data_IF_711055463302
#
_entry.id   IF_711055463302
#
_cell.length_a   1.000
_cell.length_b   1.000
_cell.length_c   1.000
_cell.angle_alpha   90.00
_cell.angle_beta   90.00
_cell.angle_gamma   90.00
#
_symmetry.space_group_name_H-M   'P 1'
#
loop_
_entity.id
_entity.type
_entity.pdbx_description
1 polymer ?
#
# COMPACT_ATOMS: atom_id res chain seq x y z
N UNK A 1 83.79 -25.03 -115.07
CA UNK A 1 83.81 -24.07 -113.35
C UNK A 1 83.23 -23.84 -112.35
N UNK A 2 82.20 -25.00 -111.70
CA UNK A 2 83.16 -24.69 -110.58
C UNK A 2 82.18 -26.30 -109.68
N UNK A 3 83.07 -27.39 -109.31
CA UNK A 3 82.79 -28.46 -108.58
C UNK A 3 83.61 -28.84 -107.58
N UNK A 4 84.77 -27.71 -107.66
CA UNK A 4 85.84 -28.18 -106.36
C UNK A 4 85.58 -27.44 -104.61
N UNK A 5 84.84 -26.63 -104.88
CA UNK A 5 84.83 -25.31 -103.86
C UNK A 5 83.71 -26.13 -102.92
N UNK A 6 82.55 -27.09 -103.55
CA UNK A 6 81.57 -27.50 -102.28
C UNK A 6 81.91 -28.24 -101.67
N UNK A 7 82.64 -29.21 -102.06
CA UNK A 7 83.07 -30.66 -101.08
C UNK A 7 83.86 -30.54 -100.13
N UNK A 8 85.02 -29.33 -100.22
CA UNK A 8 85.42 -28.52 -99.22
C UNK A 8 84.91 -28.02 -98.18
N UNK A 9 84.10 -27.04 -98.52
CA UNK A 9 83.11 -26.44 -97.24
C UNK A 9 82.00 -27.32 -96.82
N UNK A 10 81.70 -28.67 -97.38
CA UNK A 10 81.02 -29.96 -97.31
C UNK A 10 81.67 -30.34 -95.92
N UNK A 11 82.83 -31.08 -96.32
CA UNK A 11 83.91 -31.45 -94.92
C UNK A 11 84.10 -30.43 -94.27
N UNK A 12 84.37 -29.69 -94.16
CA UNK A 12 84.18 -28.59 -93.28
C UNK A 12 83.28 -28.23 -92.30
N UNK A 13 82.03 -28.63 -92.99
CA UNK A 13 80.80 -28.20 -91.80
C UNK A 13 80.14 -29.35 -91.19
N UNK A 14 80.91 -30.62 -91.81
CA UNK A 14 80.36 -31.80 -91.53
C UNK A 14 81.69 -31.85 -89.74
N UNK A 15 82.49 -31.51 -89.88
CA UNK A 15 83.74 -31.74 -88.71
C UNK A 15 83.37 -30.94 -88.21
N UNK A 16 82.61 -29.34 -88.30
CA UNK A 16 82.03 -28.15 -87.16
C UNK A 16 80.62 -28.86 -86.36
N UNK A 17 79.95 -29.46 -87.66
CA UNK A 17 78.85 -30.47 -86.60
C UNK A 17 79.12 -31.61 -85.92
N UNK A 18 80.25 -32.19 -86.48
CA UNK A 18 80.60 -33.22 -85.14
C UNK A 18 81.16 -32.94 -84.25
N UNK A 19 81.94 -31.71 -84.21
CA UNK A 19 83.11 -31.51 -82.92
C UNK A 19 80.92 -30.29 -81.74
N UNK A 20 80.29 -30.23 -83.04
CA UNK A 20 78.99 -29.44 -81.73
C UNK A 20 78.23 -30.78 -81.13
N UNK A 21 78.17 -31.98 -81.97
CA UNK A 21 77.75 -32.99 -81.60
C UNK A 21 78.56 -33.79 -80.33
N UNK A 22 79.76 -33.97 -80.57
CA UNK A 22 80.52 -34.23 -79.11
C UNK A 22 80.58 -33.40 -78.30
N UNK A 23 80.26 -32.10 -78.27
CA UNK A 23 80.29 -30.91 -76.88
C UNK A 23 78.71 -31.08 -76.71
N UNK A 24 77.75 -31.08 -77.57
CA UNK A 24 76.56 -31.72 -76.78
C UNK A 24 76.54 -33.29 -75.93
N UNK A 25 76.96 -34.35 -76.77
CA UNK A 25 76.66 -35.51 -75.99
C UNK A 25 78.00 -35.35 -74.55
N UNK A 26 78.85 -34.78 -74.69
CA UNK A 26 79.75 -34.77 -73.45
C UNK A 26 78.85 -33.57 -72.07
N UNK A 27 77.99 -32.28 -72.80
CA UNK A 27 77.43 -31.90 -71.82
C UNK A 27 75.94 -32.64 -71.40
N UNK A 28 75.22 -33.30 -72.05
CA UNK A 28 74.14 -34.40 -71.96
C UNK A 28 74.69 -35.30 -70.77
N UNK A 29 76.11 -35.89 -71.08
CA UNK A 29 76.14 -36.88 -70.19
C UNK A 29 77.11 -36.26 -68.80
N UNK A 30 77.46 -34.86 -68.64
CA UNK A 30 77.67 -34.44 -67.33
C UNK A 30 76.46 -34.21 -66.65
N UNK A 31 75.35 -33.41 -67.51
CA UNK A 31 74.06 -32.73 -67.06
C UNK A 31 73.36 -34.16 -66.07
N UNK A 32 73.29 -35.40 -66.81
CA UNK A 32 73.04 -37.19 -66.76
C UNK A 32 73.59 -37.71 -65.41
N UNK A 33 74.87 -37.55 -65.22
CA UNK A 33 75.62 -37.56 -64.16
C UNK A 33 75.29 -36.54 -62.48
N UNK A 34 75.33 -35.51 -63.50
CA UNK A 34 74.67 -34.26 -62.20
C UNK A 34 73.12 -34.49 -61.19
N UNK A 35 71.70 -34.92 -62.54
CA UNK A 35 70.77 -35.24 -61.87
C UNK A 35 70.76 -36.52 -61.45
N UNK A 36 71.93 -37.60 -61.20
CA UNK A 36 72.11 -38.89 -60.57
C UNK A 36 72.70 -38.91 -59.37
N UNK A 37 73.84 -37.55 -59.41
CA UNK A 37 73.87 -37.30 -58.24
C UNK A 37 72.97 -36.21 -57.48
N UNK A 38 72.09 -35.85 -57.52
CA UNK A 38 70.65 -35.14 -56.91
C UNK A 38 70.08 -36.07 -56.52
N UNK A 39 69.29 -37.62 -57.80
CA UNK A 39 68.63 -38.18 -56.78
C UNK A 39 69.01 -38.99 -55.63
N UNK A 40 70.41 -39.56 -56.13
CA UNK A 40 71.06 -40.13 -55.16
C UNK A 40 71.37 -39.77 -53.46
N UNK A 41 71.58 -38.06 -53.68
CA UNK A 41 71.19 -37.57 -52.67
C UNK A 41 69.83 -37.36 -51.89
N UNK A 42 68.64 -37.21 -52.78
CA UNK A 42 67.33 -37.24 -52.02
C UNK A 42 66.61 -38.21 -51.74
N UNK A 43 66.98 -39.66 -52.50
CA UNK A 43 67.44 -40.96 -51.72
C UNK A 43 67.81 -41.33 -50.21
N UNK A 44 68.95 -40.46 -50.14
CA UNK A 44 69.57 -40.77 -49.56
C UNK A 44 68.96 -40.11 -47.95
N UNK A 45 68.68 -38.95 -48.36
CA UNK A 45 67.59 -38.20 -46.94
C UNK A 45 65.82 -38.60 -47.13
N UNK A 46 65.58 -38.99 -47.69
CA UNK A 46 64.14 -39.71 -47.83
C UNK A 46 64.07 -41.26 -47.28
N UNK A 47 65.25 -42.00 -47.40
CA UNK A 47 65.83 -43.14 -46.35
C UNK A 47 66.09 -42.69 -45.37
N UNK A 48 67.00 -41.56 -45.10
CA UNK A 48 67.58 -41.16 -43.20
C UNK A 48 66.24 -40.64 -42.61
N UNK A 49 65.23 -40.07 -43.43
CA UNK A 49 64.01 -39.37 -42.66
C UNK A 49 63.14 -40.49 -42.64
N UNK A 50 62.77 -41.38 -43.74
CA UNK A 50 61.79 -42.85 -43.13
C UNK A 50 62.54 -43.48 -41.83
N UNK A 51 63.67 -43.63 -41.71
CA UNK A 51 64.25 -44.72 -40.67
C UNK A 51 64.53 -43.81 -39.11
N UNK A 52 64.25 -42.23 -39.71
CA UNK A 52 63.83 -41.47 -38.09
C UNK A 52 62.41 -41.66 -37.48
N UNK A 53 61.49 -41.39 -38.78
CA UNK A 53 60.05 -41.85 -38.22
C UNK A 53 59.38 -42.31 -37.67
N UNK A 54 59.35 -42.20 -36.45
CA UNK A 54 58.42 -43.00 -35.81
C UNK A 54 56.80 -43.36 -36.04
N UNK A 55 56.49 -43.86 -37.03
CA UNK A 55 54.62 -44.12 -37.25
C UNK A 55 53.80 -44.22 -35.91
N UNK A 56 54.45 -45.04 -35.05
CA UNK A 56 53.50 -45.79 -33.61
C UNK A 56 53.85 -44.79 -32.45
N UNK A 57 54.84 -43.72 -32.80
CA UNK A 57 55.18 -42.55 -31.48
C UNK A 57 53.71 -41.24 -32.30
N UNK A 58 54.14 -41.14 -33.45
CA UNK A 58 53.60 -40.24 -33.90
C UNK A 58 51.68 -40.21 -33.68
N UNK A 59 51.25 -41.81 -34.27
CA UNK A 59 50.18 -41.81 -33.95
C UNK A 59 49.99 -42.53 -32.31
N UNK A 60 50.35 -42.47 -31.61
CA UNK A 60 50.30 -42.30 -29.77
C UNK A 60 50.24 -40.78 -29.71
N UNK A 61 50.98 -39.60 -30.47
CA UNK A 61 50.70 -38.53 -29.61
C UNK A 61 49.95 -37.78 -30.42
N UNK A 62 49.41 -38.08 -31.36
CA UNK A 62 47.91 -37.95 -32.07
C UNK A 62 46.69 -38.00 -31.16
N UNK A 63 46.79 -39.32 -30.42
CA UNK A 63 45.58 -40.13 -29.67
C UNK A 63 45.43 -39.34 -27.98
N UNK A 64 47.07 -39.00 -27.41
CA UNK A 64 46.72 -38.21 -26.62
C UNK A 64 46.46 -36.23 -26.47
N UNK A 65 46.80 -36.28 -27.91
CA UNK A 65 46.15 -34.51 -27.98
C UNK A 65 44.24 -35.16 -27.96
N UNK A 66 43.99 -36.08 -28.85
CA UNK A 66 42.65 -35.81 -29.00
C UNK A 66 42.58 -35.94 -27.34
N UNK A 67 43.02 -36.63 -26.80
CA UNK A 67 41.83 -37.23 -25.10
C UNK A 67 42.17 -35.69 -24.19
N UNK A 68 43.64 -35.23 -24.46
CA UNK A 68 43.79 -33.82 -24.24
C UNK A 68 42.85 -32.64 -24.82
N UNK A 69 42.23 -32.69 -25.86
CA UNK A 69 41.24 -31.50 -26.32
C UNK A 69 40.24 -32.22 -25.76
N UNK A 70 39.47 -33.24 -26.28
CA UNK A 70 38.33 -33.81 -24.82
C UNK A 70 38.48 -33.45 -23.98
N UNK A 71 39.01 -33.99 -22.87
CA UNK A 71 38.84 -33.23 -21.73
C UNK A 71 39.30 -31.88 -21.07
N UNK A 72 39.63 -30.95 -22.30
CA UNK A 72 39.74 -29.72 -22.01
C UNK A 72 38.57 -28.89 -22.65
N UNK A 73 37.44 -29.65 -23.54
CA UNK A 73 36.54 -29.40 -23.79
C UNK A 73 35.26 -29.58 -22.68
N UNK A 74 35.67 -30.83 -21.62
CA UNK A 74 34.50 -31.09 -20.59
C UNK A 74 34.78 -30.12 -19.85
N UNK A 75 35.89 -29.62 -19.67
CA UNK A 75 36.23 -29.15 -18.40
C UNK A 75 36.31 -27.31 -18.94
N UNK A 76 36.18 -27.00 -20.17
CA UNK A 76 35.19 -26.01 -20.08
C UNK A 76 34.37 -25.81 -19.73
N UNK A 77 33.38 -26.75 -20.25
CA UNK A 77 31.94 -26.77 -20.17
C UNK A 77 31.51 -26.67 -18.80
N UNK A 78 32.25 -27.38 -18.11
CA UNK A 78 32.16 -27.33 -16.33
C UNK A 78 32.19 -26.12 -15.85
N UNK A 79 33.41 -24.83 -16.26
CA UNK A 79 33.46 -23.76 -16.32
C UNK A 79 32.26 -23.01 -15.85
N UNK A 80 31.85 -23.18 -17.42
CA UNK A 80 30.77 -22.22 -18.19
C UNK A 80 29.53 -22.52 -16.94
N UNK A 81 29.23 -23.50 -16.77
CA UNK A 81 27.81 -24.31 -15.83
C UNK A 81 28.27 -23.79 -14.34
N UNK A 82 29.37 -23.72 -13.92
CA UNK A 82 29.68 -23.36 -12.38
C UNK A 82 29.66 -22.00 -12.59
N UNK A 83 30.31 -20.94 -13.69
CA UNK A 83 29.56 -19.67 -13.85
C UNK A 83 28.47 -19.34 -13.63
N UNK A 84 27.77 -19.70 -14.25
CA UNK A 84 26.20 -19.52 -14.35
C UNK A 84 25.33 -19.91 -13.15
N UNK A 85 26.12 -21.15 -12.74
CA UNK A 85 25.34 -20.88 -11.20
C UNK A 85 25.61 -19.51 -9.89
N UNK A 86 27.18 -19.75 -9.96
CA UNK A 86 27.72 -18.58 -9.15
C UNK A 86 26.78 -17.08 -9.52
N UNK A 87 26.42 -17.30 -11.04
CA UNK A 87 25.57 -15.46 -11.46
C UNK A 87 24.51 -15.69 -10.41
N UNK A 88 23.86 -16.20 -10.99
CA UNK A 88 22.56 -16.64 -10.22
C UNK A 88 22.76 -16.89 -9.21
N UNK A 89 23.31 -17.58 -7.75
CA UNK A 89 23.47 -17.54 -6.45
C UNK A 89 24.09 -16.00 -6.14
N UNK A 90 24.76 -15.29 -6.50
CA UNK A 90 25.13 -13.60 -6.50
C UNK A 90 23.96 -13.19 -6.63
N UNK A 91 23.00 -12.79 -7.74
CA UNK A 91 21.27 -12.64 -7.31
C UNK A 91 20.53 -12.74 -6.65
N UNK A 92 20.51 -14.08 -6.27
CA UNK A 92 19.70 -14.76 -4.88
C UNK A 92 20.02 -13.52 -3.91
N UNK A 93 21.93 -13.63 -3.58
CA UNK A 93 22.41 -13.33 -2.16
C UNK A 93 22.02 -11.91 -2.27
N UNK A 94 21.98 -11.22 -3.70
CA UNK A 94 21.22 -9.86 -3.56
C UNK A 94 20.30 -9.62 -2.95
N UNK A 95 19.29 -10.07 -3.32
CA UNK A 95 17.70 -10.02 -3.05
C UNK A 95 17.44 -10.33 -1.91
N UNK A 96 17.73 -11.52 -0.94
CA UNK A 96 17.85 -11.99 0.08
C UNK A 96 18.18 -11.02 0.83
N UNK A 97 19.73 -9.85 0.65
CA UNK A 97 20.12 -8.99 1.46
C UNK A 97 18.92 -7.83 1.63
N UNK A 98 18.25 -7.14 0.63
CA UNK A 98 17.56 -6.49 0.27
C UNK A 98 15.67 -6.58 1.07
N UNK A 99 15.33 -7.93 1.14
CA UNK A 99 14.17 -8.62 1.99
C UNK A 99 14.55 -8.29 3.49
N UNK A 100 16.15 -8.29 3.42
CA UNK A 100 16.59 -8.42 4.91
C UNK A 100 16.57 -6.88 5.74
N UNK A 101 16.87 -5.76 4.75
CA UNK A 101 17.36 -4.46 5.55
C UNK A 101 15.71 -4.06 5.32
N UNK A 102 14.48 -4.60 4.12
CA UNK A 102 13.08 -3.88 4.77
C UNK A 102 12.57 -4.44 6.14
N UNK A 103 12.66 -5.90 6.61
CA UNK A 103 12.54 -6.57 7.21
C UNK A 103 12.75 -6.02 8.67
N UNK A 104 14.50 -5.18 8.90
CA UNK A 104 14.98 -4.37 9.76
C UNK A 104 14.23 -3.03 9.86
N UNK A 105 14.15 -2.62 9.02
CA UNK A 105 13.11 -1.16 9.00
C UNK A 105 11.85 -1.06 9.24
N UNK A 106 10.74 -2.60 9.00
CA UNK A 106 9.73 -2.84 9.96
C UNK A 106 9.67 -2.86 11.02
N UNK A 107 10.76 -3.78 11.69
CA UNK A 107 10.58 -3.82 12.89
C UNK A 107 11.31 -2.50 13.57
N UNK A 108 12.02 -1.81 13.34
CA UNK A 108 12.15 -0.53 14.01
C UNK A 108 10.92 0.38 13.97
N UNK A 109 9.97 0.39 13.08
CA UNK A 109 8.67 0.75 12.84
C UNK A 109 7.66 0.29 14.06
N UNK A 110 8.27 -0.73 13.84
CA UNK A 110 7.12 -1.15 15.34
C UNK A 110 7.23 -0.91 16.28
N UNK A 111 8.64 -0.99 16.84
CA UNK A 111 9.12 -0.87 17.82
C UNK A 111 8.86 0.65 18.30
N UNK A 112 8.93 1.53 17.29
CA UNK A 112 8.30 3.14 17.76
C UNK A 112 6.82 3.21 17.71
N UNK A 113 5.91 2.63 17.12
CA UNK A 113 4.68 2.58 17.21
C UNK A 113 4.03 1.63 18.22
N UNK A 114 4.39 0.44 18.92
CA UNK A 114 5.05 0.57 20.85
C UNK A 114 4.91 1.47 21.46
N UNK A 115 5.82 2.08 21.14
CA UNK A 115 5.90 3.04 22.26
C UNK A 115 5.17 4.34 22.38
N UNK A 116 4.13 4.94 20.81
CA UNK A 116 3.63 5.57 20.86
C UNK A 116 2.07 4.87 20.99
N UNK A 117 1.66 3.86 20.98
CA UNK A 117 0.62 3.15 21.65
C UNK A 117 0.58 3.21 23.47
N UNK A 118 1.59 3.40 23.36
CA UNK A 118 1.45 3.06 25.22
C UNK A 118 1.58 4.08 25.89
N UNK A 119 1.63 5.56 25.25
CA UNK A 119 1.31 6.86 25.20
C UNK A 119 -0.11 6.58 25.40
N UNK A 120 -0.98 6.40 24.18
CA UNK A 120 -2.00 6.67 24.00
C UNK A 120 -2.99 5.66 25.11
N UNK A 121 -2.29 4.22 25.41
CA UNK A 121 -2.93 3.81 26.71
C UNK A 121 -3.04 4.69 28.11
N UNK A 122 -2.20 5.38 28.28
CA UNK A 122 -1.80 5.94 29.68
C UNK A 122 -3.17 6.88 29.60
N UNK A 123 -2.80 8.06 28.27
CA UNK A 123 -3.77 8.97 28.23
C UNK A 123 -5.35 8.73 28.16
N UNK A 124 -5.70 7.09 27.86
CA UNK A 124 -6.90 6.36 28.13
C UNK A 124 -7.24 6.00 29.16
N UNK A 125 -6.36 5.42 29.75
CA UNK A 125 -6.60 5.05 31.51
C UNK A 125 -6.75 6.39 32.04
N UNK A 126 -5.93 7.63 32.16
CA UNK A 126 -6.16 8.30 33.01
C UNK A 126 -7.96 9.18 32.51
N UNK A 127 -7.88 9.32 31.26
CA UNK A 127 -8.85 9.91 30.96
C UNK A 127 -10.02 9.10 31.11
N UNK A 128 -10.11 7.77 31.77
CA UNK A 128 -11.46 7.03 31.75
C UNK A 128 -10.98 7.20 34.14
N UNK A 129 -9.81 6.94 33.99
CA UNK A 129 -10.16 6.34 35.21
C UNK A 129 -9.83 7.83 36.52
N UNK A 130 -9.53 9.00 35.99
CA UNK A 130 -9.56 10.38 36.89
C UNK A 130 -10.53 11.39 36.29
N UNK A 131 -10.65 11.56 34.29
CA UNK A 131 -11.15 12.55 33.86
C UNK A 131 -12.92 12.40 34.03
N UNK A 132 -12.85 10.97 33.49
CA UNK A 132 -14.78 10.79 33.65
C UNK A 132 -15.62 10.99 35.12
N UNK A 133 -15.03 10.43 35.87
CA UNK A 133 -15.49 10.33 37.16
C UNK A 133 -15.84 12.28 38.07
N UNK A 134 -14.32 12.97 37.42
CA UNK A 134 -14.33 14.16 37.99
C UNK A 134 -15.53 14.69 36.93
N UNK A 135 -14.94 14.66 36.00
CA UNK A 135 -16.14 15.65 34.78
C UNK A 135 -17.96 14.93 35.10
N UNK A 136 -17.54 13.46 35.09
CA UNK A 136 -19.31 13.18 35.48
C UNK A 136 -19.61 13.82 37.19
N UNK A 137 -19.23 13.86 37.98
CA UNK A 137 -19.59 14.42 39.18
C UNK A 137 -20.05 16.02 38.85
N UNK A 138 -19.01 16.68 38.17
CA UNK A 138 -19.44 18.31 38.08
C UNK A 138 -20.69 18.17 36.89
N UNK A 139 -20.52 17.23 36.10
CA UNK A 139 -21.46 17.69 35.08
C UNK A 139 -22.58 17.49 35.66
N UNK A 140 -23.12 15.67 36.35
CA UNK A 140 -24.30 15.58 37.09
C UNK A 140 -24.76 17.00 38.18
N UNK A 141 -23.61 17.54 38.72
CA UNK A 141 -24.04 18.72 39.73
C UNK A 141 -24.77 20.04 38.74
N UNK A 142 -24.13 20.22 37.75
CA UNK A 142 -24.92 21.26 36.59
C UNK A 142 -25.81 20.78 36.17
N UNK A 143 -26.09 20.05 35.24
CA UNK A 143 -27.50 19.56 34.75
C UNK A 143 -28.38 18.92 36.11
N UNK A 144 -28.18 18.64 37.32
CA UNK A 144 -29.07 18.63 38.68
C UNK A 144 -29.77 19.41 38.98
N UNK A 145 -29.16 20.61 38.82
CA UNK A 145 -29.24 22.38 39.37
C UNK A 145 -30.67 23.01 38.06
N UNK A 146 -30.02 22.61 36.69
CA UNK A 146 -30.95 23.10 35.85
C UNK A 146 -32.12 22.10 35.86
N UNK A 147 -32.19 20.84 35.70
CA UNK A 147 -33.04 19.64 35.91
C UNK A 147 -34.31 20.51 37.41
N UNK A 148 -33.55 20.84 38.28
CA UNK A 148 -34.74 21.04 39.36
C UNK A 148 -35.04 22.59 38.92
N UNK A 149 -34.40 23.50 38.75
CA UNK A 149 -35.18 24.60 38.02
C UNK A 149 -36.12 24.59 37.06
N UNK A 150 -36.21 23.67 35.87
CA UNK A 150 -36.88 23.43 34.93
C UNK A 150 -38.01 22.45 35.37
N UNK A 151 -37.83 21.70 36.13
CA UNK A 151 -38.82 20.61 36.45
C UNK A 151 -39.80 21.38 37.55
N UNK A 152 -39.55 22.38 38.39
CA UNK A 152 -40.23 23.39 39.17
C UNK A 152 -40.83 24.69 38.91
N UNK A 153 -40.55 24.81 37.31
CA UNK A 153 -41.20 25.86 36.25
C UNK A 153 -42.27 24.58 35.66
N UNK A 154 -42.12 23.52 35.48
CA UNK A 154 -42.94 22.76 34.60
C UNK A 154 -44.03 22.15 35.43
N UNK A 155 -44.27 21.52 36.79
CA UNK A 155 -44.55 20.81 37.40
C UNK A 155 -45.64 21.68 37.95
N UNK A 156 -46.81 21.06 38.51
CA UNK A 156 -48.17 21.88 39.25
C UNK A 156 -48.02 21.74 40.28
N UNK A 157 -47.42 20.54 40.71
CA UNK A 157 -46.58 20.42 42.43
C UNK A 157 -45.76 20.70 42.96
N UNK A 158 -46.11 21.54 44.51
CA UNK A 158 -45.06 22.12 45.20
C UNK A 158 -44.56 20.97 45.45
N UNK A 159 -42.73 20.79 44.73
CA UNK A 159 -41.87 19.85 45.05
C UNK A 159 -40.62 20.56 46.51
N UNK A 160 -40.37 19.55 47.04
CA UNK A 160 -39.78 19.83 47.71
C UNK A 160 -38.24 20.19 47.11
N UNK A 161 -37.85 19.08 46.23
CA UNK A 161 -36.60 18.79 45.92
C UNK A 161 -36.74 17.95 44.98
N UNK A 162 -36.04 18.00 43.25
CA UNK A 162 -35.89 17.61 42.35
C UNK A 162 -34.10 17.26 41.77
N UNK A 163 -33.81 16.03 41.66
CA UNK A 163 -32.50 16.23 41.22
C UNK A 163 -31.88 14.81 40.49
N UNK A 164 -30.51 15.26 40.11
CA UNK A 164 -30.04 13.62 39.68
C UNK A 164 -28.68 13.24 40.98
N UNK A 165 -29.33 11.86 41.16
CA UNK A 165 -28.28 11.12 41.62
C UNK A 165 -26.88 10.98 41.03
N UNK A 166 -26.03 10.23 41.79
CA UNK A 166 -24.78 9.73 40.79
C UNK A 166 -24.53 9.05 39.63
N UNK A 167 -25.79 8.39 39.73
CA UNK A 167 -26.01 7.55 38.50
C UNK A 167 -26.36 8.35 37.33
N UNK A 168 -27.14 9.50 37.62
CA UNK A 168 -27.72 10.51 36.58
C UNK A 168 -28.84 9.62 36.53
N UNK A 169 -29.73 9.08 37.82
CA UNK A 169 -31.46 8.79 38.12
C UNK A 169 -32.02 10.63 38.41
N UNK A 170 -33.54 10.35 38.34
CA UNK A 170 -34.09 11.31 38.87
C UNK A 170 -34.30 10.86 40.16
N UNK A 171 -33.96 11.89 40.81
CA UNK A 171 -34.56 12.11 42.35
C UNK A 171 -35.35 12.61 42.75
N UNK A 172 -36.63 12.76 43.22
CA UNK A 172 -37.68 13.73 43.81
C UNK A 172 -38.99 13.07 45.18
N UNK A 173 -38.49 14.36 45.87
CA UNK A 173 -38.99 14.01 47.14
C UNK A 173 -40.19 15.27 46.75
N UNK A 174 -41.48 14.67 47.58
CA UNK A 174 -42.35 15.36 47.79
C UNK A 174 -42.98 15.28 49.07
N UNK A 175 -43.24 15.96 50.09
CA UNK A 175 -44.00 16.47 51.35
C UNK A 175 -42.94 15.94 52.42
N UNK A 176 -41.31 15.66 52.25
CA UNK A 176 -40.38 14.60 52.72
C UNK A 176 -40.60 13.46 52.41
N UNK A 177 -41.33 12.59 51.33
CA UNK A 177 -41.51 11.53 51.12
C UNK A 177 -40.51 11.41 49.62
N UNK A 178 -39.77 10.40 49.39
CA UNK A 178 -39.36 9.83 47.96
C UNK A 178 -40.59 9.74 47.39
N UNK A 179 -40.67 10.13 45.65
CA UNK A 179 -41.43 10.08 44.55
C UNK A 179 -40.73 9.32 43.65
N UNK A 180 -40.93 7.96 43.66
CA UNK A 180 -39.75 7.47 42.24
C UNK A 180 -40.41 7.48 40.82
N UNK A 181 -39.89 7.93 40.09
CA UNK A 181 -40.31 8.06 38.99
C UNK A 181 -41.15 7.13 38.51
N UNK A 182 -41.12 5.69 38.65
CA UNK A 182 -42.32 4.63 37.96
C UNK A 182 -43.85 5.03 38.86
N UNK A 183 -43.70 6.03 40.46
CA UNK A 183 -44.92 6.21 40.59
C UNK A 183 -45.71 7.63 40.33
N UNK A 184 -44.95 8.64 39.62
CA UNK A 184 -45.36 9.92 38.70
C UNK A 184 -46.57 9.37 38.16
N UNK A 185 -47.44 9.91 37.61
CA UNK A 185 -48.55 10.31 36.51
C UNK A 185 -48.09 10.49 35.11
N UNK A 186 -48.42 10.48 34.11
CA UNK A 186 -48.26 10.38 32.56
C UNK A 186 -47.81 11.41 32.50
N UNK A 187 -48.29 12.90 33.03
CA UNK A 187 -48.06 14.34 32.68
C UNK A 187 -46.73 15.04 33.60
N UNK A 188 -46.45 14.38 34.66
CA UNK A 188 -45.57 14.29 35.82
C UNK A 188 -44.42 13.86 34.98
N UNK A 189 -44.39 12.59 34.80
CA UNK A 189 -43.25 12.18 34.06
C UNK A 189 -42.78 12.36 32.76
N UNK A 190 -43.83 12.78 32.03
CA UNK A 190 -43.54 13.65 30.72
C UNK A 190 -42.66 15.02 30.81
N UNK A 191 -43.11 15.52 31.91
CA UNK A 191 -42.67 16.99 32.33
C UNK A 191 -41.26 16.64 32.81
N UNK A 192 -41.05 16.00 33.62
CA UNK A 192 -39.44 15.34 34.33
C UNK A 192 -38.85 15.01 33.05
N UNK A 193 -39.29 13.92 31.95
CA UNK A 193 -38.50 13.66 30.97
C UNK A 193 -38.14 15.08 30.48
N UNK A 194 -39.00 15.92 30.16
CA UNK A 194 -38.83 17.42 29.35
C UNK A 194 -37.27 18.11 30.03
N UNK A 195 -37.74 18.31 31.11
CA UNK A 195 -37.24 19.18 32.27
C UNK A 195 -35.78 18.53 32.19
N UNK A 196 -35.15 17.18 32.20
CA UNK A 196 -34.17 16.71 31.55
C UNK A 196 -33.62 17.17 30.84
N UNK A 197 -34.07 16.64 29.61
CA UNK A 197 -33.92 17.07 28.30
C UNK A 197 -33.26 18.39 27.86
N UNK A 198 -33.91 19.53 28.46
CA UNK A 198 -33.38 21.16 28.98
C UNK A 198 -32.25 21.15 29.37
N UNK A 199 -32.37 20.93 30.91
CA UNK A 199 -31.17 20.59 31.48
C UNK A 199 -29.94 19.94 30.70
N UNK A 200 -30.01 18.75 30.08
CA UNK A 200 -28.73 18.38 29.64
C UNK A 200 -28.45 19.47 28.45
N UNK A 201 -29.28 19.91 27.61
CA UNK A 201 -29.13 21.04 26.40
C UNK A 201 -28.79 21.90 26.91
N UNK A 202 -29.12 22.41 27.81
CA UNK A 202 -28.68 24.05 28.57
C UNK A 202 -27.44 23.67 29.54
N UNK A 203 -27.08 23.17 29.93
CA UNK A 203 -26.25 22.75 30.94
C UNK A 203 -24.51 21.81 29.99
N UNK A 204 -24.82 21.12 29.02
CA UNK A 204 -23.59 20.55 28.22
C UNK A 204 -24.00 21.17 26.98
N UNK A 205 -24.55 21.89 25.98
CA UNK A 205 -24.23 21.99 24.88
C UNK A 205 -23.74 23.39 25.10
N UNK A 206 -23.09 24.09 24.10
CA UNK A 206 -23.25 25.77 23.72
C UNK A 206 -24.03 26.16 22.24
N UNK A 207 -24.58 25.41 21.76
CA UNK A 207 -25.60 25.70 20.86
C UNK A 207 -26.79 25.34 21.21
N UNK A 208 -28.21 25.89 21.16
CA UNK A 208 -28.95 25.34 21.98
C UNK A 208 -30.27 25.18 20.85
N UNK A 209 -29.87 24.34 20.23
CA UNK A 209 -30.85 23.89 19.19
C UNK A 209 -31.72 22.81 19.47
N UNK A 210 -33.09 23.21 19.59
CA UNK A 210 -34.08 22.19 20.15
C UNK A 210 -35.26 21.99 19.17
N UNK A 211 -35.46 20.67 18.82
CA UNK A 211 -36.49 20.11 18.14
C UNK A 211 -37.53 19.39 18.75
N UNK A 212 -38.82 19.40 19.06
CA UNK A 212 -39.54 19.15 20.09
C UNK A 212 -40.61 18.26 19.17
N UNK A 213 -41.00 17.31 19.04
CA UNK A 213 -41.81 16.41 18.06
C UNK A 213 -42.92 16.09 18.99
N UNK A 214 -43.99 16.50 19.01
CA UNK A 214 -45.12 16.11 19.81
C UNK A 214 -45.03 16.20 21.24
N UNK A 215 -44.96 17.27 21.82
CA UNK A 215 -43.94 17.38 22.67
C UNK A 215 -45.58 17.52 23.92
N UNK A 216 -46.72 17.76 23.74
CA UNK A 216 -47.65 17.34 24.75
C UNK A 216 -48.84 16.78 25.00
N UNK A 217 -47.74 15.53 24.09
CA UNK A 217 -48.92 14.15 24.34
C UNK A 217 -48.17 13.95 25.92
N UNK A 218 -49.84 13.12 26.30
CA UNK A 218 -49.70 13.05 27.62
C UNK A 218 -50.07 14.37 28.66
N UNK A 219 -49.81 15.57 28.23
CA UNK A 219 -49.78 16.57 28.97
C UNK A 219 -51.46 16.90 29.00
N UNK A 220 -52.06 17.18 30.46
CA UNK A 220 -53.36 17.73 29.91
C UNK A 220 -53.13 19.75 30.38
N UNK A 221 -54.38 20.33 29.75
CA UNK A 221 -54.79 21.86 29.60
C UNK A 221 -53.81 22.62 30.34
N UNK A 222 -53.03 22.37 31.31
CA UNK A 222 -52.91 23.55 32.32
C UNK A 222 -51.08 23.12 32.21
N UNK A 223 -50.84 21.76 31.96
CA UNK A 223 -49.43 21.32 31.60
C UNK A 223 -48.91 21.78 30.23
N UNK A 224 -49.80 21.98 29.35
CA UNK A 224 -49.69 22.63 27.84
C UNK A 224 -49.60 23.96 28.03
N UNK A 225 -50.19 24.83 28.86
CA UNK A 225 -50.08 26.32 28.99
C UNK A 225 -48.80 26.43 29.64
N UNK A 226 -48.79 25.77 30.70
CA UNK A 226 -47.04 25.65 31.32
C UNK A 226 -45.74 25.85 30.29
N UNK A 227 -45.82 24.44 29.71
CA UNK A 227 -44.76 24.42 28.62
C UNK A 227 -44.73 25.69 27.54
N UNK A 228 -46.05 25.88 27.11
CA UNK A 228 -46.11 27.20 26.49
C UNK A 228 -45.53 28.43 27.35
N UNK A 229 -45.75 28.52 28.04
CA UNK A 229 -45.07 29.49 28.85
C UNK A 229 -43.48 29.55 29.23
N UNK A 230 -43.18 28.38 29.75
CA UNK A 230 -41.68 27.89 29.89
C UNK A 230 -40.45 28.38 28.40
N UNK A 231 -41.01 27.56 27.04
CA UNK A 231 -41.10 27.77 25.98
C UNK A 231 -40.35 28.94 25.20
N UNK A 232 -41.96 30.14 26.13
CA UNK A 232 -42.12 31.54 25.67
C UNK A 232 -40.73 32.55 26.03
N UNK A 233 -40.09 31.48 27.39
CA UNK A 233 -40.15 32.88 28.59
C UNK A 233 -38.12 32.14 28.50
N UNK A 234 -37.88 31.24 28.12
CA UNK A 234 -36.39 30.47 27.97
C UNK A 234 -35.90 31.32 26.79
N UNK A 235 -34.58 31.38 26.47
CA UNK A 235 -33.94 32.29 25.50
C UNK A 235 -33.24 30.86 24.90
N UNK A 236 -33.81 30.31 23.86
CA UNK A 236 -33.32 29.23 23.04
C UNK A 236 -32.46 30.11 21.84
N UNK A 237 -31.36 29.53 20.98
CA UNK A 237 -30.77 29.83 20.13
C UNK A 237 -31.46 29.40 19.03
N UNK A 238 -32.51 28.22 18.46
CA UNK A 238 -33.51 27.73 17.90
C UNK A 238 -34.18 27.00 18.11
N UNK A 239 -35.53 26.89 18.64
CA UNK A 239 -36.35 26.18 18.81
C UNK A 239 -37.51 26.08 17.79
N UNK A 240 -37.67 24.70 17.48
CA UNK A 240 -38.86 23.73 16.44
C UNK A 240 -39.69 23.32 17.30
N UNK A 241 -40.86 23.70 17.46
CA UNK A 241 -42.11 22.72 17.65
C UNK A 241 -43.34 21.86 16.95
N UNK A 242 -43.10 21.15 16.62
CA UNK A 242 -44.14 19.99 15.71
C UNK A 242 -45.35 19.64 16.83
N UNK A 243 -46.66 20.31 16.82
CA UNK A 243 -47.68 19.58 17.54
C UNK A 243 -48.76 19.93 16.68
N UNK A 244 -49.74 19.32 17.35
CA UNK A 244 -51.01 19.66 17.01
C UNK A 244 -52.03 20.73 17.74
N UNK A 245 -51.15 21.00 18.66
CA UNK A 245 -51.39 21.82 20.36
C UNK A 245 -51.52 23.34 19.87
N UNK A 246 -53.21 23.77 19.89
CA UNK A 246 -53.33 25.34 18.92
C UNK A 246 -52.69 26.42 20.51
N UNK A 247 -52.64 25.75 21.66
CA UNK A 247 -52.14 26.49 22.85
C UNK A 247 -50.74 27.33 22.54
N UNK A 248 -49.86 27.04 21.30
CA UNK A 248 -48.93 27.56 20.91
C UNK A 248 -48.80 28.36 19.76
N UNK A 249 -49.67 28.66 19.20
CA UNK A 249 -50.51 29.86 18.21
C UNK A 249 -49.97 30.92 19.17
N UNK A 250 -50.37 31.33 19.91
CA UNK A 250 -50.18 32.34 20.74
C UNK A 250 -48.52 33.09 21.05
N UNK A 251 -47.73 31.82 20.91
CA UNK A 251 -45.98 32.55 21.07
C UNK A 251 -45.50 33.20 19.90
N UNK A 252 -45.07 34.10 20.53
CA UNK A 252 -44.11 35.04 19.23
C UNK A 252 -43.27 34.37 18.02
N UNK A 253 -43.43 33.26 17.09
CA UNK A 253 -43.20 32.47 16.69
C UNK A 253 -43.52 32.57 15.07
N UNK A 254 -42.46 32.09 13.81
CA UNK A 254 -42.60 31.77 12.65
C UNK A 254 -43.30 30.10 12.69
N UNK A 255 -45.12 30.41 12.57
CA UNK A 255 -46.14 29.49 12.51
C UNK A 255 -45.97 28.67 10.68
N UNK A 256 -45.47 27.50 10.65
CA UNK A 256 -45.99 26.96 9.81
C UNK A 256 -47.08 25.95 9.89
N UNK A 257 -47.97 25.60 9.10
CA UNK A 257 -49.30 25.09 8.87
C UNK A 257 -48.71 24.17 8.18
N UNK A 258 -49.28 22.55 8.45
CA UNK A 258 -48.63 21.33 7.62
C UNK A 258 -50.66 21.02 7.43
N UNK A 259 -50.78 21.07 5.98
CA UNK A 259 -51.83 20.06 6.13
C UNK A 259 -51.78 18.90 4.36
N UNK A 260 -52.67 17.95 4.73
CA UNK A 260 -52.92 16.75 3.96
C UNK A 260 -54.19 17.08 2.54
N UNK A 261 -53.56 17.26 1.85
CA UNK A 261 -54.41 17.67 0.58
C UNK A 261 -54.15 16.96 -0.30
N UNK A 262 -55.59 16.04 -1.07
CA UNK A 262 -55.55 15.41 -1.87
C UNK A 262 -54.79 14.08 -1.90
N UNK A 263 -54.25 13.12 -0.87
CA UNK A 263 -52.85 12.33 -0.39
C UNK A 263 -51.48 13.40 -0.56
N UNK A 264 -51.12 14.18 -0.82
CA UNK A 264 -49.99 14.94 -0.65
C UNK A 264 -49.98 15.70 0.68
N UNK A 265 -48.83 15.79 1.46
CA UNK A 265 -48.18 17.02 2.44
C UNK A 265 -48.33 18.64 1.69
N UNK A 266 -48.75 19.65 2.05
CA UNK A 266 -48.94 21.04 1.75
C UNK A 266 -48.73 21.78 2.85
N UNK A 267 -47.30 22.49 3.08
CA UNK A 267 -46.97 23.35 3.95
C UNK A 267 -47.12 24.98 3.76
N UNK A 268 -47.85 25.70 4.87
CA UNK A 268 -47.99 27.38 4.26
C UNK A 268 -48.12 27.76 5.20
N UNK A 269 -46.88 28.74 5.21
CA UNK A 269 -46.93 30.13 6.16
C UNK A 269 -48.02 30.40 7.08
N UNK A 270 -48.31 30.86 8.56
CA UNK A 270 -49.77 31.02 9.39
C UNK A 270 -49.53 33.06 9.20
N UNK A 271 -49.80 32.90 8.78
CA UNK A 271 -49.93 34.94 8.17
C UNK A 271 -50.55 35.33 9.73
N UNK A 272 -50.00 35.62 11.16
CA UNK A 272 -50.66 36.20 12.13
C UNK A 272 -51.04 37.52 11.67
N UNK A 273 -52.02 38.14 11.75
CA UNK A 273 -51.96 40.07 11.46
C UNK A 273 -51.15 40.41 12.16
N UNK A 274 -50.61 41.80 11.43
CA UNK A 274 -49.50 42.34 12.27
C UNK A 274 -49.68 42.91 13.28
N UNK A 275 -48.44 43.06 13.99
CA UNK A 275 -48.36 44.20 14.60
C UNK A 275 -47.06 45.13 14.41
#
# INVERSE_FOLDING_TARGET
IVPKVHLAREAEKLSAAKKDLDVMILEGEKNHEELKDQLSKLETSEKGLSEKYDVAKHKETERNVRALREARAKATEAIIRLKKTTEGDSFQVENIKKVLEEKREAKEKVKRLKVENNVIEVLRHSLRDVVQPVMRKNNVLRVSKAFQDFYQELSNDSIDYAALDDEGTIDITRNGEPSPVNSLSGGETTCAALALRLAICSSLTRNQLLLLDEPTIHLDELYRTKLKDFLGSHSFEQLVVVTHDNTFDSLPAKIFRVEKRRGRSVVSPLQIGGV
#
